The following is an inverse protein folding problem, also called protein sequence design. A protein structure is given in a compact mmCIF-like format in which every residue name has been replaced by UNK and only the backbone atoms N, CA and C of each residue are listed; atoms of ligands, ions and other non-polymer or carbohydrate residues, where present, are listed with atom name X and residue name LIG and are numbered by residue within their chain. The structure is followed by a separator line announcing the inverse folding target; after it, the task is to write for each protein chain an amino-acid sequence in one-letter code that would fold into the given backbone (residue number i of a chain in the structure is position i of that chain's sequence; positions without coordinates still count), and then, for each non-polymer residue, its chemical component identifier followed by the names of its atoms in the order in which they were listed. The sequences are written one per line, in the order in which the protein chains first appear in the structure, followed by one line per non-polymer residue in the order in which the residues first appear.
data_IF_458330223094
#
_entry.id   IF_458330223094
#
_cell.length_a   1.000
_cell.length_b   1.000
_cell.length_c   1.000
_cell.angle_alpha   90.00
_cell.angle_beta   90.00
_cell.angle_gamma   90.00
#
_symmetry.space_group_name_H-M   'P 1'
#
loop_
_entity.id
_entity.type
_entity.pdbx_description
1 polymer ?
#
# COMPACT_ATOMS: atom_id res chain seq x y z
N UNK A 1 -7.59 27.20 52.24
CA UNK A 1 -8.49 26.79 50.98
C UNK A 1 -8.80 27.64 49.96
N UNK A 2 -7.75 27.25 49.04
CA UNK A 2 -8.31 28.46 47.41
C UNK A 2 -7.24 28.45 46.83
N UNK A 3 -6.57 27.79 46.25
CA UNK A 3 -4.86 27.81 45.52
C UNK A 3 -4.92 26.83 44.42
N UNK A 4 -5.66 25.77 44.46
CA UNK A 4 -5.56 24.00 43.73
C UNK A 4 -6.56 24.32 42.57
N UNK A 5 -7.94 25.38 42.20
CA UNK A 5 -8.61 25.50 41.68
C UNK A 5 -8.12 26.23 39.85
N UNK A 6 -7.28 27.17 40.04
CA UNK A 6 -6.56 27.84 39.17
C UNK A 6 -5.90 27.71 37.98
N UNK A 7 -5.11 26.49 38.73
CA UNK A 7 -4.42 25.52 37.77
C UNK A 7 -4.98 24.54 36.32
N UNK A 8 -5.85 23.82 37.03
CA UNK A 8 -7.03 23.10 36.47
C UNK A 8 -7.60 23.75 34.70
N UNK A 9 -8.27 25.18 35.49
CA UNK A 9 -8.97 25.97 34.59
C UNK A 9 -8.10 26.49 33.33
N UNK A 10 -6.80 26.75 33.49
CA UNK A 10 -6.03 27.14 32.32
C UNK A 10 -5.19 26.17 31.76
N UNK A 11 -5.05 24.76 31.97
CA UNK A 11 -4.95 23.92 31.56
C UNK A 11 -5.88 23.10 30.23
N UNK A 12 -7.21 23.57 30.89
CA UNK A 12 -8.21 22.99 30.13
C UNK A 12 -9.32 24.06 28.85
N UNK A 13 -8.48 25.47 28.91
CA UNK A 13 -8.56 26.69 28.29
C UNK A 13 -7.25 26.49 26.85
N UNK A 14 -6.37 25.82 27.35
CA UNK A 14 -5.14 25.29 25.97
C UNK A 14 -5.21 24.27 25.27
N UNK A 15 -6.05 23.54 25.96
CA UNK A 15 -6.98 21.58 25.15
C UNK A 15 -7.89 22.38 24.60
N UNK A 16 -8.80 23.23 24.70
CA UNK A 16 -10.04 23.93 23.78
C UNK A 16 -9.46 24.69 22.93
N UNK A 17 -8.19 25.45 23.06
CA UNK A 17 -8.00 26.15 21.93
C UNK A 17 -7.34 25.19 20.88
N UNK A 18 -6.22 24.62 21.05
CA UNK A 18 -5.75 23.44 20.28
C UNK A 18 -6.69 22.61 18.80
N UNK A 19 -7.90 22.34 19.68
CA UNK A 19 -8.53 21.47 19.03
C UNK A 19 -9.69 22.45 17.79
N UNK A 20 -9.63 23.56 18.31
CA UNK A 20 -10.32 24.57 17.40
C UNK A 20 -9.51 24.86 16.18
N UNK A 21 -7.80 24.96 16.13
CA UNK A 21 -7.08 25.15 15.33
C UNK A 21 -7.31 24.45 14.42
N UNK A 22 -6.96 22.84 14.67
CA UNK A 22 -6.88 21.63 13.87
C UNK A 22 -8.05 21.45 13.32
N UNK A 23 -9.20 21.86 13.38
CA UNK A 23 -10.24 21.37 12.87
C UNK A 23 -10.67 22.90 12.26
N UNK A 24 -10.10 23.43 12.34
CA UNK A 24 -10.18 24.88 10.87
C UNK A 24 -9.55 24.30 9.55
N UNK A 25 -7.99 24.02 10.42
CA UNK A 25 -7.53 23.39 9.02
C UNK A 25 -7.90 22.17 8.46
N UNK A 26 -8.68 21.48 8.80
CA UNK A 26 -9.37 19.89 8.48
C UNK A 26 -10.29 20.71 7.34
N UNK A 27 -11.08 21.61 8.22
CA UNK A 27 -12.66 21.81 7.48
C UNK A 27 -12.40 23.05 6.08
N UNK A 28 -11.28 24.00 6.20
CA UNK A 28 -10.33 24.02 4.84
C UNK A 28 -10.34 23.23 3.83
N UNK A 29 -9.65 22.12 4.15
CA UNK A 29 -9.04 20.88 3.01
C UNK A 29 -10.15 20.37 2.69
N UNK A 30 -11.54 20.56 2.84
CA UNK A 30 -12.81 19.58 2.80
C UNK A 30 -13.27 20.91 1.92
N UNK A 31 -13.52 22.12 2.13
CA UNK A 31 -14.15 23.10 1.58
C UNK A 31 -13.94 23.81 -0.11
N UNK A 32 -12.02 23.31 0.64
CA UNK A 32 -11.56 23.94 -1.04
C UNK A 32 -11.52 22.27 -1.95
N UNK A 33 -11.67 21.44 -1.72
CA UNK A 33 -12.11 20.25 -2.33
C UNK A 33 -13.40 19.96 -3.13
N UNK A 34 -14.42 20.60 -2.45
CA UNK A 34 -16.08 20.62 -3.05
C UNK A 34 -16.07 21.41 -3.78
N UNK A 35 -15.53 23.19 -3.87
CA UNK A 35 -15.65 23.99 -4.84
C UNK A 35 -14.50 24.37 -5.84
N UNK A 36 -14.23 23.61 -6.83
CA UNK A 36 -13.01 23.48 -7.50
C UNK A 36 -14.01 23.26 -9.40
N UNK A 37 -14.52 24.57 -9.57
CA UNK A 37 -15.55 24.80 -11.04
C UNK A 37 -14.80 24.01 -12.26
N UNK A 38 -13.65 23.60 -12.43
CA UNK A 38 -13.31 22.24 -13.36
C UNK A 38 -13.37 21.29 -13.19
N UNK A 39 -14.56 20.82 -12.22
CA UNK A 39 -14.81 19.02 -12.47
C UNK A 39 -15.78 18.61 -13.80
N UNK A 40 -15.28 18.21 -14.71
CA UNK A 40 -15.32 17.62 -16.01
C UNK A 40 -16.00 18.68 -17.00
N UNK A 41 -15.33 18.44 -17.78
CA UNK A 41 -15.37 18.74 -19.19
C UNK A 41 -14.14 18.27 -19.95
N UNK A 42 -13.74 16.61 -19.64
CA UNK A 42 -12.89 15.78 -20.50
C UNK A 42 -13.77 15.26 -21.47
N UNK A 43 -13.78 15.89 -22.47
CA UNK A 43 -14.09 15.61 -23.97
C UNK A 43 -13.16 14.63 -24.31
N UNK A 44 -13.33 13.40 -24.70
CA UNK A 44 -12.55 12.06 -25.34
C UNK A 44 -11.42 12.62 -25.37
N UNK A 45 -10.43 12.35 -23.91
CA UNK A 45 -8.88 11.79 -24.23
C UNK A 45 -8.83 10.78 -24.72
N UNK A 46 -8.22 10.70 -25.93
CA UNK A 46 -7.55 9.41 -26.26
C UNK A 46 -6.65 8.77 -25.07
N UNK A 47 -6.99 7.10 -25.30
CA UNK A 47 -6.41 6.03 -24.37
C UNK A 47 -4.96 6.63 -25.35
N UNK A 48 -4.04 7.05 -24.51
CA UNK A 48 -2.48 6.36 -24.97
C UNK A 48 -2.11 5.38 -24.70
N UNK A 49 -1.99 4.32 -25.23
CA UNK A 49 -1.25 3.37 -25.03
C UNK A 49 0.57 3.97 -24.75
N UNK A 50 0.69 4.47 -23.48
CA UNK A 50 2.27 4.62 -23.04
C UNK A 50 2.75 3.27 -22.73
N UNK A 51 4.05 3.55 -22.71
CA UNK A 51 4.87 2.61 -22.63
C UNK A 51 4.93 2.19 -20.84
N UNK A 52 3.99 0.69 -20.66
CA UNK A 52 3.86 0.26 -19.28
C UNK A 52 4.91 -0.09 -18.84
N UNK A 53 6.17 -0.07 -18.75
CA UNK A 53 7.19 -0.68 -17.84
C UNK A 53 7.55 -0.36 -16.93
N UNK A 54 6.88 -0.77 -15.82
CA UNK A 54 6.59 -0.61 -14.37
C UNK A 54 8.34 -1.15 -13.63
N UNK A 55 8.78 -1.69 -14.26
CA UNK A 55 10.07 -2.06 -13.44
C UNK A 55 10.97 -1.25 -14.15
N UNK A 56 12.20 -1.02 -13.68
CA UNK A 56 13.76 -0.74 -13.99
C UNK A 56 14.76 -1.61 -13.62
N UNK A 57 15.78 -2.26 -14.63
CA UNK A 57 17.52 -2.46 -14.16
C UNK A 57 18.06 -1.39 -13.57
N UNK A 58 18.49 -1.64 -11.99
CA UNK A 58 18.92 -0.86 -11.15
C UNK A 58 20.77 -1.45 -11.42
N UNK A 59 21.79 -0.85 -11.40
CA UNK A 59 22.86 -1.79 -11.28
C UNK A 59 23.01 -2.19 -9.85
N UNK A 60 23.95 -3.19 -10.08
CA UNK A 60 24.52 -4.00 -9.04
C UNK A 60 25.25 -3.34 -8.11
N UNK A 61 26.22 -1.78 -8.43
CA UNK A 61 26.71 -1.22 -8.01
C UNK A 61 26.14 -0.09 -7.02
N UNK A 62 24.97 0.38 -7.85
CA UNK A 62 24.21 1.14 -6.89
C UNK A 62 23.31 0.41 -5.81
N UNK A 63 22.93 -0.84 -5.94
CA UNK A 63 22.54 -1.49 -4.78
C UNK A 63 23.97 -1.73 -3.32
N UNK A 64 24.71 -1.99 -4.02
CA UNK A 64 26.15 -2.43 -3.57
C UNK A 64 26.64 -0.74 -2.88
N UNK A 65 26.25 0.05 -2.74
CA UNK A 65 26.38 1.77 -2.41
C UNK A 65 25.43 1.57 -1.21
N UNK A 66 24.74 0.92 -1.03
CA UNK A 66 23.42 1.34 0.47
C UNK A 66 24.04 0.69 1.69
N UNK A 67 24.06 0.87 2.43
CA UNK A 67 24.26 0.45 3.71
C UNK A 67 23.07 -0.69 3.89
N UNK A 68 23.21 -1.83 5.11
CA UNK A 68 22.28 -2.82 5.00
C UNK A 68 20.82 -2.62 5.22
N UNK A 69 20.54 -1.13 6.02
CA UNK A 69 18.88 -0.75 6.70
C UNK A 69 18.30 0.44 5.14
N UNK A 70 19.35 0.77 4.84
CA UNK A 70 19.28 1.08 3.22
C UNK A 70 18.58 0.42 2.40
N UNK A 71 19.55 -0.76 2.04
CA UNK A 71 19.13 -1.69 0.79
C UNK A 71 17.87 -2.19 1.49
N UNK A 72 17.38 -2.67 2.78
CA UNK A 72 15.98 -2.94 3.03
C UNK A 72 14.83 -2.62 2.32
N UNK A 73 14.72 -1.22 2.94
CA UNK A 73 14.04 0.08 2.93
C UNK A 73 13.69 -0.08 0.73
N UNK A 74 15.26 0.15 0.57
CA UNK A 74 14.70 0.27 -1.13
C UNK A 74 14.38 -1.27 -1.48
N UNK A 75 14.45 -2.17 -1.12
CA UNK A 75 13.81 -3.34 -1.79
C UNK A 75 12.48 -2.98 -1.46
N UNK A 76 12.22 -3.25 -0.12
CA UNK A 76 10.34 -2.65 0.28
C UNK A 76 10.06 -1.84 -0.85
N UNK A 77 10.63 -0.67 -0.96
CA UNK A 77 9.27 0.00 -1.99
C UNK A 77 9.64 -0.08 -3.24
N UNK A 78 10.17 -0.97 -3.60
CA UNK A 78 10.92 -0.99 -5.19
C UNK A 78 10.99 -2.53 -5.46
N UNK A 79 10.08 -3.38 -4.53
CA UNK A 79 10.04 -4.51 -4.73
C UNK A 79 9.55 -5.35 -5.90
N UNK A 80 8.54 -4.50 -6.56
CA UNK A 80 8.19 -4.97 -7.72
C UNK A 80 9.33 -4.88 -9.00
N UNK A 81 10.67 -4.39 -8.91
CA UNK A 81 11.79 -4.74 -9.71
C UNK A 81 12.62 -6.01 -9.32
N UNK A 82 12.07 -6.67 -8.82
CA UNK A 82 13.04 -8.17 -8.26
C UNK A 82 12.41 -9.86 -7.93
N UNK A 83 10.74 -9.15 -8.94
CA UNK A 83 10.20 -10.62 -9.83
C UNK A 83 9.91 -10.10 -10.90
N UNK A 84 9.35 -11.19 -11.92
CA UNK A 84 8.81 -11.11 -12.90
C UNK A 84 6.96 -11.35 -12.80
N UNK A 85 6.94 -12.45 -11.84
CA UNK A 85 5.86 -13.15 -11.20
C UNK A 85 5.30 -13.47 -9.95
N UNK A 86 4.31 -13.24 -9.46
CA UNK A 86 4.09 -13.92 -8.08
C UNK A 86 2.79 -14.03 -8.18
N UNK A 87 2.58 -15.49 -7.45
CA UNK A 87 1.10 -15.87 -7.16
C UNK A 87 1.43 -15.89 -5.61
N UNK A 88 0.41 -15.43 -4.40
CA UNK A 88 0.15 -16.11 -3.52
C UNK A 88 -1.13 -15.96 -3.13
N UNK A 89 -1.36 -15.94 -0.85
CA UNK A 89 -2.57 -15.88 -0.55
C UNK A 89 -1.99 -15.46 0.82
N UNK A 90 -2.96 -13.93 0.94
CA UNK A 90 -2.76 -13.20 2.57
C UNK A 90 -3.87 -13.62 2.94
N UNK A 91 -3.42 -13.85 3.96
CA UNK A 91 -4.71 -13.73 5.47
C UNK A 91 -3.91 -12.38 5.90
N UNK A 92 -5.63 -11.78 6.69
CA UNK A 92 -5.07 -10.37 7.19
C UNK A 92 -6.26 -10.11 8.15
N UNK A 93 -5.64 -9.45 9.46
CA UNK A 93 -6.27 -9.47 10.62
C UNK A 93 -6.55 -7.84 11.06
N UNK A 94 -7.59 -7.45 11.92
CA UNK A 94 -7.15 -6.29 12.74
C UNK A 94 -8.12 -5.40 12.41
N UNK A 95 -8.44 -4.29 13.17
CA UNK A 95 -9.49 -3.41 12.86
C UNK A 95 -9.11 -2.05 11.41
N UNK A 96 -8.12 -2.59 11.27
CA UNK A 96 -7.00 -1.84 10.22
C UNK A 96 -6.82 -2.51 8.91
N UNK A 97 -6.75 -3.49 8.91
CA UNK A 97 -6.86 -4.49 7.76
C UNK A 97 -7.86 -5.88 6.90
N UNK A 98 -9.26 -5.30 7.67
CA UNK A 98 -10.37 -5.87 7.42
C UNK A 98 -9.89 -7.25 7.43
N UNK A 99 -11.11 -8.32 8.44
CA UNK A 99 -10.74 -10.08 8.48
C UNK A 99 -10.89 -10.70 7.07
N UNK A 100 -9.96 -10.92 6.14
CA UNK A 100 -10.37 -11.49 4.69
C UNK A 100 -9.24 -12.29 4.27
N UNK A 101 -9.55 -13.05 3.59
CA UNK A 101 -8.20 -14.22 2.45
C UNK A 101 -8.09 -13.22 1.68
N UNK A 102 -7.01 -13.14 0.65
CA UNK A 102 -6.58 -12.54 -0.33
C UNK A 102 -5.67 -13.42 -1.22
N UNK A 103 -6.11 -13.97 -2.22
CA UNK A 103 -5.42 -14.40 -3.32
C UNK A 103 -4.96 -13.59 -4.28
N UNK A 104 -4.03 -13.86 -4.74
CA UNK A 104 -3.12 -12.84 -6.06
C UNK A 104 -2.80 -13.76 -6.96
N UNK A 105 -2.80 -13.29 -8.06
CA UNK A 105 -1.71 -13.86 -9.29
C UNK A 105 -1.45 -12.23 -10.33
N UNK A 106 0.07 -12.04 -10.24
CA UNK A 106 0.38 -11.26 -10.69
C UNK A 106 1.07 -10.79 -11.46
N UNK A 107 1.50 -10.39 -12.98
CA UNK A 107 2.60 -10.59 -14.00
C UNK A 107 3.12 -9.31 -13.98
N UNK A 108 3.83 -8.82 -13.48
CA UNK A 108 4.64 -7.18 -13.20
C UNK A 108 4.82 -6.67 -15.03
N UNK A 109 5.59 -8.08 -15.96
CA UNK A 109 6.15 -7.63 -17.24
C UNK A 109 5.09 -7.55 -18.09
N UNK A 110 4.30 -8.50 -17.47
CA UNK A 110 2.89 -8.08 -18.94
C UNK A 110 1.96 -7.12 -18.36
N UNK A 111 1.62 -6.46 -17.37
CA UNK A 111 0.75 -5.68 -16.38
C UNK A 111 -0.67 -6.13 -16.59
N UNK A 112 -0.53 -7.45 -15.90
CA UNK A 112 -1.88 -8.18 -15.49
C UNK A 112 -1.74 -8.53 -13.66
N UNK A 113 -3.09 -8.63 -13.12
CA UNK A 113 -2.94 -9.25 -12.10
C UNK A 113 -4.44 -9.79 -12.19
N UNK A 114 -4.84 -10.74 -11.21
CA UNK A 114 -6.00 -10.74 -10.77
C UNK A 114 -6.06 -10.69 -9.32
N UNK A 115 -6.48 -10.69 -8.23
CA UNK A 115 -6.76 -10.46 -7.28
C UNK A 115 -8.09 -11.13 -6.74
N UNK A 116 -8.51 -11.49 -5.78
CA UNK A 116 -9.48 -12.62 -4.89
C UNK A 116 -9.61 -12.29 -3.29
N UNK A 117 -10.42 -11.34 -3.08
CA UNK A 117 -10.62 -11.14 -2.12
C UNK A 117 -12.11 -12.08 -1.12
N UNK A 118 -11.81 -12.48 -0.71
CA UNK A 118 -12.98 -13.69 0.17
C UNK A 118 -13.14 -12.93 1.54
N UNK A 119 -14.36 -12.98 2.35
CA UNK A 119 -14.99 -12.40 3.90
C UNK A 119 -15.94 -13.22 3.83
N UNK A 120 -16.72 -12.90 5.16
CA UNK A 120 -17.80 -13.33 5.61
C UNK A 120 -19.17 -12.23 4.37
N UNK A 121 -18.58 -10.70 4.29
CA UNK A 121 -18.86 -9.96 3.75
C UNK A 121 -19.05 -9.91 1.85
N UNK A 122 -17.59 -9.96 1.98
CA UNK A 122 -16.85 -9.71 0.18
C UNK A 122 -16.30 -11.24 -0.52
N UNK A 123 -17.32 -11.26 -1.59
CA UNK A 123 -16.76 -12.40 -2.31
C UNK A 123 -16.04 -11.54 -3.60
N UNK A 124 -14.90 -10.83 -3.67
CA UNK A 124 -14.69 -10.03 -4.80
C UNK A 124 -13.69 -10.39 -6.19
N UNK A 125 -13.73 -10.91 -7.31
CA UNK A 125 -12.68 -10.34 -8.23
C UNK A 125 -12.44 -9.29 -8.64
N UNK A 126 -10.94 -8.96 -8.42
CA UNK A 126 -10.27 -7.91 -9.09
C UNK A 126 -9.73 -8.13 -10.30
N UNK A 127 -9.83 -7.63 -11.92
CA UNK A 127 -8.70 -8.26 -12.94
C UNK A 127 -8.42 -6.82 -13.65
N UNK A 128 -7.09 -6.65 -13.61
CA UNK A 128 -6.08 -5.43 -14.50
C UNK A 128 -5.39 -6.37 -15.47
N UNK A 129 -6.19 -5.77 -16.54
CA UNK A 129 -5.55 -5.87 -18.16
C UNK A 129 -5.64 -5.19 -18.67
N UNK A 130 -4.77 -4.68 -19.85
CA UNK A 130 -4.61 -3.52 -21.26
C UNK A 130 -5.01 -2.76 -20.45
N UNK A 131 -4.68 -2.00 -19.48
CA UNK A 131 -4.74 -1.03 -18.83
C UNK A 131 -6.21 -0.80 -18.38
N UNK A 132 -7.33 -1.94 -18.15
CA UNK A 132 -8.33 -1.67 -17.86
C UNK A 132 -8.38 -2.80 -16.13
N UNK A 133 -9.27 -2.30 -15.48
CA UNK A 133 -9.13 -2.66 -14.35
C UNK A 133 -11.32 -3.39 -14.20
N UNK A 134 -11.36 -4.26 -13.61
CA UNK A 134 -12.59 -4.50 -13.71
C UNK A 134 -12.63 -5.51 -12.08
N UNK A 135 -13.89 -5.06 -11.32
CA UNK A 135 -14.12 -5.80 -10.06
C UNK A 135 -15.25 -6.57 -10.57
N UNK A 136 -15.45 -7.86 -10.40
CA UNK A 136 -17.05 -8.58 -9.88
C UNK A 136 -17.13 -9.07 -8.67
N UNK A 137 -17.99 -8.44 -7.97
CA UNK A 137 -18.77 -9.15 -6.99
C UNK A 137 -19.55 -10.64 -7.71
N UNK A 138 -19.06 -11.59 -7.00
CA UNK A 138 -19.18 -13.31 -6.80
C UNK A 138 -20.53 -13.35 -6.08
N UNK A 139 -20.92 -12.65 -5.32
CA UNK A 139 -22.42 -12.99 -4.57
C UNK A 139 -23.34 -12.18 -5.19
N UNK A 140 -23.26 -11.26 -5.85
CA UNK A 140 -24.36 -10.27 -5.79
C UNK A 140 -24.61 -10.51 -7.42
N UNK A 141 -23.59 -11.33 -8.30
CA UNK A 141 -23.08 -11.44 -9.80
C UNK A 141 -23.41 -10.34 -10.45
N UNK A 142 -22.56 -9.44 -9.85
CA UNK A 142 -22.24 -7.61 -10.44
C UNK A 142 -21.12 -7.78 -11.23
N UNK A 143 -21.08 -6.78 -12.21
CA UNK A 143 -19.54 -6.21 -12.38
C UNK A 143 -19.29 -4.70 -12.49
N UNK A 144 -18.16 -4.22 -12.29
CA UNK A 144 -18.38 -3.16 -12.90
C UNK A 144 -17.19 -2.70 -13.25
N UNK A 145 -16.56 -1.78 -14.27
CA UNK A 145 -15.18 -1.17 -15.00
C UNK A 145 -14.95 0.21 -14.03
N UNK A 146 -13.49 -0.26 -13.52
CA UNK A 146 -12.89 0.71 -13.08
C UNK A 146 -12.56 1.61 -13.82
N UNK A 147 -12.31 2.67 -13.95
CA UNK A 147 -11.69 3.91 -14.67
C UNK A 147 -10.65 4.04 -13.95
N UNK A 148 -9.42 3.07 -14.38
CA UNK A 148 -7.91 3.43 -14.52
C UNK A 148 -7.98 5.13 -14.76
N UNK A 149 -6.86 5.94 -13.69
CA UNK A 149 -6.58 6.96 -14.55
C UNK A 149 -4.49 6.78 -14.17
N UNK A 150 -3.96 6.12 -14.93
CA UNK A 150 -3.05 5.81 -14.77
C UNK A 150 -2.21 7.19 -14.63
N UNK A 151 -1.72 7.41 -13.55
CA UNK A 151 -0.41 8.83 -13.53
C UNK A 151 0.64 8.06 -13.50
N UNK A 152 1.31 8.53 -14.78
CA UNK A 152 2.55 7.70 -15.13
C UNK A 152 3.85 8.74 -14.41
N UNK A 153 3.57 9.76 -13.32
CA UNK A 153 4.56 11.05 -13.18
C UNK A 153 3.60 11.60 -11.90
N UNK A 154 4.78 11.32 -10.65
CA UNK A 154 3.96 11.80 -9.41
C UNK A 154 5.00 13.24 -8.84
N UNK A 155 4.18 14.15 -9.21
CA UNK A 155 5.22 15.70 -8.96
C UNK A 155 6.06 15.68 -9.98
N UNK A 156 5.42 15.71 -11.21
CA UNK A 156 6.29 15.54 -12.50
C UNK A 156 7.87 14.61 -12.47
N UNK A 157 7.86 13.23 -11.41
CA UNK A 157 8.95 12.61 -11.66
C UNK A 157 8.15 11.18 -12.19
N UNK A 158 8.87 10.58 -13.32
CA UNK A 158 7.95 9.17 -13.76
C UNK A 158 8.08 8.13 -12.87
N UNK A 159 6.99 7.25 -12.72
CA UNK A 159 7.07 6.36 -11.83
C UNK A 159 8.15 5.53 -11.69
N UNK A 160 8.54 5.36 -12.90
CA UNK A 160 10.02 4.17 -13.29
C UNK A 160 11.52 5.12 -12.74
N UNK A 161 11.37 6.13 -12.68
CA UNK A 161 12.60 6.71 -12.18
C UNK A 161 12.89 7.01 -11.07
N UNK A 162 11.44 6.12 -10.19
CA UNK A 162 11.47 6.76 -8.80
C UNK A 162 12.25 5.27 -8.37
N UNK A 163 12.72 4.14 -9.23
CA UNK A 163 13.87 3.27 -8.45
C UNK A 163 14.98 3.75 -8.49
N UNK A 164 15.27 4.62 -9.28
CA UNK A 164 17.02 4.73 -9.59
C UNK A 164 17.47 6.04 -7.97
N UNK A 165 16.52 6.23 -7.46
CA UNK A 165 16.88 7.07 -6.43
C UNK A 165 16.92 5.98 -4.96
N UNK A 166 18.03 6.95 -3.85
CA UNK A 166 18.30 6.27 -2.97
C UNK A 166 16.64 6.48 -2.18
N UNK A 167 16.93 5.49 -1.24
CA UNK A 167 15.43 5.50 -0.25
C UNK A 167 15.08 6.98 0.24
N UNK A 168 16.20 7.84 1.00
CA UNK A 168 15.87 9.32 1.63
C UNK A 168 15.78 10.00 0.76
N UNK A 169 16.10 10.07 -1.03
CA UNK A 169 15.45 10.86 -2.29
C UNK A 169 14.15 10.39 -2.14
N UNK A 170 13.23 9.24 -2.18
CA UNK A 170 11.95 8.80 -2.09
C UNK A 170 11.03 9.68 -1.61
N UNK A 171 11.09 10.68 -0.96
CA UNK A 171 10.02 11.93 -0.48
C UNK A 171 10.11 13.46 -0.79
N UNK A 172 9.12 13.82 -0.74
CA UNK A 172 8.89 15.17 -0.91
C UNK A 172 8.51 15.96 0.59
N UNK A 173 9.03 17.68 -0.17
CA UNK A 173 9.32 18.38 0.94
C UNK A 173 7.83 17.98 2.25
N UNK A 174 7.03 17.43 1.89
CA UNK A 174 6.34 16.79 3.00
C UNK A 174 5.86 16.00 3.50
N UNK A 175 7.70 15.28 3.11
CA UNK A 175 8.03 13.81 3.75
C UNK A 175 7.13 13.20 3.42
N UNK A 176 6.19 13.43 2.46
CA UNK A 176 5.37 11.78 2.10
C UNK A 176 6.33 11.05 0.83
N UNK A 177 6.14 9.97 0.84
CA UNK A 177 6.94 9.04 -0.45
C UNK A 177 6.03 9.56 -1.54
N UNK A 178 7.14 9.29 -2.46
CA UNK A 178 6.77 9.75 -3.82
C UNK A 178 6.37 8.49 -4.35
N UNK A 179 5.07 7.76 -5.00
CA UNK A 179 4.78 6.43 -4.81
C UNK A 179 5.14 5.70 -6.10
N UNK A 180 5.09 5.02 -6.44
CA UNK A 180 5.35 3.58 -7.42
C UNK A 180 4.16 2.88 -7.88
N UNK A 181 3.19 3.22 -6.67
CA UNK A 181 1.95 2.21 -6.44
C UNK A 181 0.86 2.17 -7.90
N UNK A 182 0.65 0.66 -8.18
CA UNK A 182 -0.03 0.72 -9.39
C UNK A 182 -1.10 -0.40 -8.98
N UNK A 183 -2.28 0.21 -10.20
CA UNK A 183 -3.66 -0.95 -9.95
C UNK A 183 -3.77 -2.41 -10.28
N UNK A 184 -2.08 -2.87 -10.56
CA UNK A 184 -1.57 -4.47 -10.25
C UNK A 184 -2.22 -4.81 -9.50
N UNK A 185 -1.76 -4.11 -7.82
CA UNK A 185 -1.39 -4.60 -6.24
C UNK A 185 -2.49 -4.15 -5.79
N UNK A 186 -3.89 -3.89 -6.32
CA UNK A 186 -4.97 -3.24 -5.35
C UNK A 186 -5.37 -4.41 -4.53
N UNK A 187 -5.25 -3.62 -3.36
CA UNK A 187 -5.88 -4.58 -1.98
C UNK A 187 -4.21 -5.72 -1.69
N UNK A 188 -3.57 -5.86 -1.72
CA UNK A 188 -2.06 -6.46 -2.14
C UNK A 188 -0.82 -5.37 -1.52
N UNK A 189 -0.66 -4.47 -2.07
CA UNK A 189 0.25 -3.50 -1.99
C UNK A 189 1.22 -3.66 -0.83
N UNK A 190 0.50 -3.18 0.49
CA UNK A 190 1.21 -3.55 1.55
C UNK A 190 1.82 -4.45 1.97
N UNK A 191 2.09 -5.88 1.36
CA UNK A 191 3.34 -6.85 1.17
C UNK A 191 4.00 -6.76 0.29
N UNK A 192 2.91 -6.95 -1.06
CA UNK A 192 3.67 -6.66 -2.85
C UNK A 192 4.16 -5.50 -2.82
N UNK A 193 4.10 -4.30 -2.22
CA UNK A 193 5.20 -3.11 -2.66
C UNK A 193 4.72 -2.14 -1.62
N UNK A 194 5.53 -2.45 -0.20
CA UNK A 194 5.08 -1.81 1.17
C UNK A 194 5.43 -0.24 0.97
N UNK A 195 4.78 0.27 0.39
CA UNK A 195 5.35 2.28 0.19
C UNK A 195 4.63 2.96 1.48
N UNK A 196 3.29 2.45 1.43
CA UNK A 196 2.49 3.15 1.88
C UNK A 196 2.49 2.86 3.37
N UNK A 197 2.86 1.75 4.11
CA UNK A 197 3.32 1.27 5.52
C UNK A 197 4.49 1.54 5.97
N UNK A 198 5.40 0.34 5.46
CA UNK A 198 6.72 0.22 6.10
C UNK A 198 7.80 1.53 4.98
N UNK A 199 7.35 2.10 3.97
CA UNK A 199 8.07 3.16 3.36
C UNK A 199 7.54 4.18 4.03
N UNK A 200 6.72 4.26 4.78
CA UNK A 200 6.76 5.45 5.97
C UNK A 200 7.04 5.33 6.93
N UNK A 201 7.22 4.30 7.62
CA UNK A 201 7.75 4.06 8.67
C UNK A 201 9.38 4.13 9.32
N UNK A 202 9.76 3.62 7.70
CA UNK A 202 11.16 3.08 8.03
C UNK A 202 12.08 4.11 7.44
N UNK A 203 11.89 5.53 7.15
CA UNK A 203 12.74 6.77 6.62
C UNK A 203 12.85 7.11 7.81
N UNK A 204 13.05 6.90 9.14
CA UNK A 204 14.16 7.41 9.97
C UNK A 204 14.39 5.98 10.71
N UNK A 205 15.92 5.76 10.14
CA UNK A 205 16.70 4.34 10.41
C UNK A 205 17.37 4.70 11.82
N UNK A 206 16.96 5.58 12.68
CA UNK A 206 16.99 5.65 14.19
C UNK A 206 16.12 4.96 15.24
N UNK A 207 14.77 5.45 14.42
CA UNK A 207 13.37 4.25 14.87
C UNK A 207 13.03 2.81 14.14
N UNK A 208 13.93 2.08 14.12
CA UNK A 208 13.56 0.75 13.60
C UNK A 208 15.39 -0.21 13.62
N UNK A 209 14.87 -1.43 13.84
CA UNK A 209 15.87 -2.29 13.58
C UNK A 209 16.07 -3.47 13.35
N UNK A 210 17.06 -4.14 12.82
CA UNK A 210 17.54 -5.43 12.21
C UNK A 210 17.50 -6.75 13.50
N UNK A 211 16.05 -6.95 13.40
CA UNK A 211 16.39 -7.92 14.81
C UNK A 211 16.98 -9.69 14.47
N UNK A 212 17.60 -9.92 12.85
CA UNK A 212 18.11 -11.10 12.67
C UNK A 212 17.47 -11.56 11.47
N UNK A 213 17.56 -12.59 11.13
CA UNK A 213 17.18 -13.26 10.18
C UNK A 213 16.77 -14.69 10.58
N UNK A 214 15.14 -15.10 9.62
CA UNK A 214 14.62 -16.16 9.33
C UNK A 214 14.22 -16.55 8.62
N UNK A 215 13.62 -18.04 8.71
CA UNK A 215 13.02 -18.69 7.75
C UNK A 215 11.53 -18.95 7.69
N UNK A 216 10.51 -18.44 6.79
CA UNK A 216 9.26 -18.36 5.91
C UNK A 216 8.90 -18.65 5.25
N UNK A 217 8.17 -19.86 5.06
CA UNK A 217 8.00 -19.85 3.74
C UNK A 217 9.34 -20.90 3.20
N UNK A 218 10.13 -21.57 3.38
CA UNK A 218 10.55 -21.96 2.78
C UNK A 218 12.10 -20.60 1.89
N UNK A 219 11.80 -19.74 2.31
CA UNK A 219 12.43 -18.12 1.89
C UNK A 219 13.24 -17.66 3.18
N UNK A 220 14.17 -17.04 3.02
CA UNK A 220 15.18 -16.26 3.71
C UNK A 220 14.54 -14.78 4.17
N UNK A 221 14.68 -14.69 5.21
CA UNK A 221 14.04 -12.93 5.47
C UNK A 221 14.60 -12.40 6.69
N UNK A 222 14.94 -11.33 6.27
CA UNK A 222 15.37 -10.29 7.37
C UNK A 222 13.79 -9.93 8.29
N UNK A 223 14.05 -10.29 9.76
CA UNK A 223 13.41 -9.51 10.69
C UNK A 223 13.65 -7.73 11.08
N UNK A 224 12.95 -6.99 10.92
CA UNK A 224 12.70 -5.71 11.07
C UNK A 224 11.35 -6.10 12.49
N UNK A 225 11.87 -4.74 13.45
CA UNK A 225 10.84 -4.22 14.19
C UNK A 225 10.97 -2.38 14.49
N UNK A 226 9.95 -1.96 14.53
CA UNK A 226 10.45 -0.34 15.03
C UNK A 226 9.05 -0.04 15.84
N UNK A 227 8.93 1.45 15.59
CA UNK A 227 8.16 2.34 16.08
C UNK A 227 7.17 3.21 14.76
N UNK A 228 5.74 2.94 14.94
CA UNK A 228 4.96 3.38 14.23
C UNK A 228 4.78 4.91 13.73
N UNK A 229 4.87 5.34 12.44
CA UNK A 229 4.21 6.60 12.27
C UNK A 229 3.16 7.57 12.72
N UNK A 230 3.36 7.72 14.25
CA UNK A 230 1.88 8.07 14.76
C UNK A 230 1.56 6.96 15.20
N UNK A 231 0.51 7.47 16.37
CA UNK A 231 -0.23 6.41 17.32
C UNK A 231 -1.40 5.93 16.23
N UNK A 232 -2.13 4.80 16.41
CA UNK A 232 -3.39 4.81 15.93
C UNK A 232 -4.25 4.49 17.20
N UNK A 233 -5.58 5.64 17.38
CA UNK A 233 -6.26 5.42 18.53
C UNK A 233 -7.47 4.16 18.52
N UNK A 234 -7.12 3.78 17.84
CA UNK A 234 -8.26 2.66 17.56
C UNK A 234 -7.74 1.49 17.82
N UNK A 235 -6.68 1.11 17.38
CA UNK A 235 -5.97 -0.50 17.36
C UNK A 235 -5.60 -0.33 18.50
N UNK A 236 -4.89 0.85 19.25
CA UNK A 236 -3.42 1.42 20.33
C UNK A 236 -1.95 0.78 19.49
N UNK A 237 -2.06 0.60 18.39
CA UNK A 237 -0.82 -0.09 17.92
C UNK A 237 0.07 1.31 17.83
N UNK A 238 1.76 0.50 18.20
CA UNK A 238 2.50 1.62 18.79
C UNK A 238 4.31 1.17 18.17
N UNK A 239 3.91 -0.15 17.73
CA UNK A 239 5.03 -0.40 17.28
C UNK A 239 5.01 -1.89 16.08
N UNK A 240 5.61 -2.29 15.02
CA UNK A 240 5.45 -3.12 13.99
C UNK A 240 6.53 -4.14 14.50
N UNK A 241 6.37 -5.32 13.39
CA UNK A 241 7.42 -6.14 13.38
C UNK A 241 6.91 -6.51 11.73
N UNK A 242 7.95 -6.96 11.10
CA UNK A 242 7.63 -7.75 9.86
C UNK A 242 8.79 -8.46 9.58
N UNK A 243 8.63 -9.71 8.69
CA UNK A 243 9.24 -10.50 7.61
C UNK A 243 9.13 -9.99 6.51
N UNK A 244 10.50 -9.34 6.04
CA UNK A 244 10.64 -9.07 4.46
C UNK A 244 11.44 -10.01 3.77
N UNK A 245 11.24 -10.83 2.66
CA UNK A 245 12.02 -11.62 1.62
C UNK A 245 13.14 -11.03 1.42
N UNK A 246 14.20 -11.50 1.77
CA UNK A 246 15.65 -10.75 1.53
C UNK A 246 16.00 -10.90 0.20
N UNK A 247 15.76 -11.67 -0.98
CA UNK A 247 15.54 -11.63 -2.45
C UNK A 247 14.84 -10.66 -3.00
N UNK A 248 13.66 -10.58 -2.90
CA UNK A 248 12.37 -9.35 -3.03
C UNK A 248 12.49 -7.98 -2.31
N UNK A 249 12.45 -8.05 -1.38
CA UNK A 249 11.69 -7.09 -0.48
C UNK A 249 10.22 -6.94 -0.06
N UNK A 250 9.91 -7.75 -0.67
CA UNK A 250 7.95 -8.08 -0.35
C UNK A 250 8.23 -8.58 0.93
N UNK A 251 7.00 -7.78 2.06
CA UNK A 251 6.68 -8.23 3.43
C UNK A 251 5.93 -9.24 3.80
N UNK A 252 6.40 -10.98 3.66
CA UNK A 252 5.80 -11.83 4.32
C UNK A 252 5.22 -11.83 5.22
N UNK A 253 5.40 -11.00 6.11
CA UNK A 253 4.57 -11.23 7.26
C UNK A 253 4.87 -9.58 7.84
N UNK A 254 3.71 -9.11 8.96
CA UNK A 254 3.78 -8.22 9.53
C UNK A 254 2.74 -7.66 10.36
N UNK A 255 2.74 -7.85 11.47
CA UNK A 255 2.13 -7.19 12.55
C UNK A 255 2.50 -5.80 13.54
N UNK A 256 1.27 -5.05 13.98
CA UNK A 256 1.46 -4.06 14.31
C UNK A 256 1.10 -4.29 15.67
N UNK A 257 1.60 -3.88 17.34
CA UNK A 257 2.21 -4.27 18.28
C UNK A 257 1.26 -3.17 19.32
N UNK A 258 0.84 -3.30 20.11
CA UNK A 258 0.10 -2.52 20.99
C UNK A 258 1.33 -2.27 22.43
N UNK A 259 0.89 -1.44 23.09
CA UNK A 259 2.35 -1.19 24.33
C UNK A 259 2.33 -2.16 25.26
N UNK A 260 1.59 -3.26 25.22
CA UNK A 260 1.68 -4.69 25.66
C UNK A 260 2.73 -5.72 24.87
N UNK A 261 3.13 -5.51 23.85
CA UNK A 261 3.68 -6.10 22.52
C UNK A 261 2.35 -7.48 21.52
N UNK A 262 1.49 -6.90 22.17
CA UNK A 262 0.02 -7.84 21.79
C UNK A 262 -0.02 -7.51 20.58
N UNK A 263 0.15 -8.27 19.25
CA UNK A 263 -0.36 -7.79 17.86
C UNK A 263 -1.85 -7.80 17.87
N UNK A 264 -2.34 -6.26 16.90
CA UNK A 264 -3.56 -5.74 16.77
C UNK A 264 -4.43 -6.12 15.47
N UNK A 265 -3.51 -5.47 14.93
CA UNK A 265 -3.78 -5.29 13.54
C UNK A 265 -2.37 -6.08 12.71
N UNK A 266 -2.52 -6.52 11.59
CA UNK A 266 -1.11 -7.47 11.04
C UNK A 266 -1.95 -8.28 9.86
N UNK A 267 -0.88 -8.86 8.86
CA UNK A 267 -1.38 -9.76 8.06
C UNK A 267 -0.06 -10.96 7.69
N UNK A 268 -0.48 -11.69 7.24
CA UNK A 268 0.70 -13.03 7.08
C UNK A 268 0.25 -13.70 5.50
N UNK A 269 1.81 -14.17 4.70
CA UNK A 269 1.17 -14.95 3.66
C UNK A 269 1.23 -16.33 4.30
N UNK A 270 0.30 -17.15 3.30
CA UNK A 270 0.08 -18.59 3.81
C UNK A 270 0.94 -19.43 2.29
N UNK A 271 1.18 -18.78 0.98
CA UNK A 271 1.43 -19.74 0.50
C UNK A 271 2.12 -17.67 -0.60
N UNK A 272 3.67 -18.30 -1.10
CA UNK A 272 3.63 -17.27 -2.33
C UNK A 272 4.79 -18.17 -3.46
N UNK A 273 5.09 -18.29 -4.46
CA UNK A 273 5.73 -18.23 -5.48
C UNK A 273 6.42 -17.25 -6.31
N UNK A 274 7.09 -17.34 -7.21
CA UNK A 274 7.89 -16.46 -7.70
C UNK A 274 8.16 -16.97 -9.42
N UNK A 275 8.40 -16.34 -10.12
CA UNK A 275 9.08 -16.19 -11.71
C UNK A 275 8.47 -17.56 -11.92
N UNK A 276 7.25 -17.90 -11.84
CA UNK A 276 6.35 -19.44 -11.90
C UNK A 276 5.73 -19.05 -13.73
N UNK A 277 5.70 -19.46 -14.65
CA UNK A 277 4.71 -19.25 -15.64
C UNK A 277 3.43 -19.66 -15.12
N UNK A 278 2.96 -18.66 -15.89
CA UNK A 278 1.41 -18.22 -15.35
C UNK A 278 0.24 -18.40 -16.58
N UNK A 279 -0.55 -19.18 -16.36
CA UNK A 279 -1.85 -18.95 -17.56
C UNK A 279 -2.45 -18.13 -17.42
N UNK A 280 -2.41 -17.28 -18.89
CA UNK A 280 -2.91 -16.00 -19.33
C UNK A 280 -4.30 -16.13 -19.64
N UNK A 281 -4.88 -16.71 -19.61
CA UNK A 281 -6.15 -17.33 -19.21
C UNK A 281 -7.20 -16.56 -18.12
N UNK A 282 -6.53 -16.73 -17.06
CA UNK A 282 -7.01 -15.97 -16.02
C UNK A 282 -6.96 -15.34 -16.06
N UNK A 283 -6.53 -13.86 -16.65
CA UNK A 283 -6.58 -12.50 -16.30
C UNK A 283 -7.89 -11.95 -17.99
N UNK A 284 -8.77 -13.14 -18.18
CA UNK A 284 -9.82 -12.87 -19.16
C UNK A 284 -11.08 -13.39 -18.60
N UNK A 285 -11.79 -12.75 -17.50
CA UNK A 285 -13.00 -13.51 -16.97
C UNK A 285 -14.26 -12.67 -17.76
N UNK A 286 -15.49 -13.70 -18.69
CA UNK A 286 -16.20 -13.17 -19.36
C UNK A 286 -17.10 -12.70 -18.24
N UNK A 287 -17.86 -11.37 -18.73
CA UNK A 287 -18.87 -10.81 -17.85
C UNK A 287 -20.57 -11.80 -17.75
N UNK A 288 -20.25 -12.78 -18.81
CA UNK A 288 -21.35 -13.99 -18.92
C UNK A 288 -21.90 -14.23 -17.33
N UNK A 289 -23.01 -14.16 -17.08
CA UNK A 289 -23.85 -14.11 -16.03
C UNK A 289 -24.06 -13.16 -15.11
N UNK A 290 -23.14 -11.85 -15.23
CA UNK A 290 -22.81 -11.33 -14.35
C UNK A 290 -23.56 -9.90 -15.11
N UNK A 291 -24.13 -8.76 -13.98
CA UNK A 291 -25.26 -7.72 -14.16
C UNK A 291 -24.30 -6.46 -13.96
N UNK A 292 -23.75 -5.37 -15.07
CA UNK A 292 -23.23 -4.39 -14.68
C UNK A 292 -24.08 -3.25 -13.66
N UNK A 293 -23.19 -2.68 -12.76
CA UNK A 293 -23.75 -1.94 -11.72
C UNK A 293 -24.01 -0.65 -12.61
N UNK A 294 -24.76 -0.30 -11.81
CA UNK A 294 -24.83 1.34 -12.56
C UNK A 294 -24.33 2.22 -11.87
N UNK A 295 -23.31 2.95 -12.19
CA UNK A 295 -23.10 4.37 -11.35
C UNK A 295 -23.96 4.96 -11.11
N UNK A 296 -24.88 5.26 -9.58
CA UNK A 296 -25.97 6.27 -9.57
C UNK A 296 -25.03 6.90 -8.96
N UNK A 297 -24.69 7.96 -9.63
CA UNK A 297 -23.73 8.93 -8.55
C UNK A 297 -24.92 10.01 -7.92
N UNK A 298 -24.47 9.78 -6.58
CA UNK A 298 -25.48 10.44 -5.65
C UNK A 298 -24.39 10.82 -4.41
#
# INVERSE_FOLDING_TARGET
MRRNSINKILILVILIIGVALGAVTFLNMKHKRENDPNRFNVTDKQIVNQDTALTTEVTNDFLKSMNEKQLIHYKIINSIDFFDTVKGEINQFGISFDNEDIKFNIDVKSNMSLIEINSKSKDIKTIFNDGKCRDFDEKNKTYRDIQVVSQDEYEGVKKSDLSKLMPNQRYNEGNVILPRSTELLLGVDKSILSEAILGTYMKDYSKWDIDGNEEFLGRKCVKISGLRYGKDERSKAEKYIALIDDETGIVLKYDELDANDKAVNGFSLKEINFNEAMNKDIFNLDVQGYSKESFDGK
#
